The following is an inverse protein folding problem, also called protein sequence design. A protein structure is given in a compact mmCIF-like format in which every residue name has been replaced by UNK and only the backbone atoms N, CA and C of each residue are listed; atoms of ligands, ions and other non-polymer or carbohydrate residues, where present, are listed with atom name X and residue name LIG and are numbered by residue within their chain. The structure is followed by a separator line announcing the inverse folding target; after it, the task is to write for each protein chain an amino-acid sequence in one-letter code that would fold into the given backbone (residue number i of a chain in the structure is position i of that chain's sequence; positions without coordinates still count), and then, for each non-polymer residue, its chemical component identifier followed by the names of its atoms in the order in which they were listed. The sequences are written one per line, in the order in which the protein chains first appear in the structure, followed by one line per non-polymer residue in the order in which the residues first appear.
data_IF_114050546685
#
_entry.id   IF_114050546685
#
_cell.length_a   1.000
_cell.length_b   1.000
_cell.length_c   1.000
_cell.angle_alpha   90.00
_cell.angle_beta   90.00
_cell.angle_gamma   90.00
#
_symmetry.space_group_name_H-M   'P 1'
#
loop_
_entity.id
_entity.type
_entity.pdbx_description
1 polymer ?
#
# COMPACT_ATOMS: atom_id res chain seq x y z
N UNK A 1 7.56 28.87 3.70
CA UNK A 1 7.16 27.91 3.97
C UNK A 1 7.36 26.83 3.50
N UNK A 2 8.41 26.65 3.17
CA UNK A 2 9.28 25.38 2.11
C UNK A 2 8.91 23.81 3.06
N UNK A 3 7.59 22.87 2.58
CA UNK A 3 7.27 21.88 2.80
C UNK A 3 8.66 20.85 2.53
N UNK A 4 9.44 20.45 3.92
CA UNK A 4 9.98 19.95 3.81
C UNK A 4 10.18 18.43 3.08
N UNK A 5 11.11 17.83 2.02
CA UNK A 5 10.82 16.50 1.23
C UNK A 5 10.60 15.63 2.89
N UNK A 6 9.31 14.93 2.53
CA UNK A 6 9.26 13.66 3.22
C UNK A 6 9.84 12.67 2.18
N UNK A 7 10.84 12.36 3.56
CA UNK A 7 11.76 10.88 3.21
C UNK A 7 10.21 9.96 3.36
N UNK A 8 10.28 9.77 1.40
CA UNK A 8 9.38 8.96 1.07
C UNK A 8 9.41 7.49 1.11
N UNK A 9 9.12 6.99 2.71
CA UNK A 9 8.66 5.55 2.55
C UNK A 9 8.31 4.99 1.28
N UNK A 10 8.87 3.59 1.07
CA UNK A 10 7.86 2.53 -0.05
C UNK A 10 7.61 1.78 0.25
N UNK A 11 6.48 1.57 1.07
CA UNK A 11 5.95 0.58 1.48
C UNK A 11 6.13 -1.07 0.58
N UNK A 12 6.19 -2.23 1.42
CA UNK A 12 6.47 -3.16 0.44
C UNK A 12 4.65 -3.46 0.05
N UNK A 13 4.96 -4.24 -0.92
CA UNK A 13 3.13 -4.44 -1.47
C UNK A 13 2.91 -5.96 -1.00
N UNK A 14 4.14 -6.48 -0.41
CA UNK A 14 3.78 -8.05 -0.23
C UNK A 14 2.95 -7.76 1.21
N UNK A 15 3.12 -7.38 2.73
CA UNK A 15 1.98 -7.43 3.60
C UNK A 15 0.58 -7.23 3.42
N UNK A 16 0.09 -6.13 2.42
CA UNK A 16 -0.87 -5.90 1.81
C UNK A 16 -1.35 -7.01 1.23
N UNK A 17 -0.25 -8.09 0.41
CA UNK A 17 -1.19 -9.01 -0.09
C UNK A 17 -1.40 -10.33 0.61
N UNK A 18 -0.22 -10.40 1.79
CA UNK A 18 -0.91 -11.21 2.75
C UNK A 18 -2.29 -10.79 3.48
N UNK A 19 -2.62 -9.30 3.55
CA UNK A 19 -3.65 -9.18 4.28
C UNK A 19 -5.02 -8.71 3.81
N UNK A 20 -4.29 -8.92 2.29
CA UNK A 20 -6.04 -9.60 1.46
C UNK A 20 -5.94 -10.83 0.71
N UNK A 21 -5.56 -11.98 1.95
CA UNK A 21 -5.66 -13.22 1.58
C UNK A 21 -4.48 -13.92 0.70
N UNK A 22 -3.71 -13.37 0.22
CA UNK A 22 -3.21 -13.82 -1.07
C UNK A 22 -4.00 -13.70 -2.57
N UNK A 23 -4.88 -12.64 -2.89
CA UNK A 23 -5.49 -13.25 -3.79
C UNK A 23 -5.06 -12.54 -4.97
N UNK A 24 -5.60 -13.31 -6.28
CA UNK A 24 -4.73 -12.83 -7.43
C UNK A 24 -4.76 -11.45 -7.66
N UNK A 25 -3.59 -10.93 -8.80
CA UNK A 25 -3.20 -9.24 -8.63
C UNK A 25 -4.47 -8.56 -9.43
N UNK A 26 -5.21 -9.33 -10.08
CA UNK A 26 -6.91 -8.51 -10.50
C UNK A 26 -7.97 -8.60 -9.58
N UNK A 27 -7.97 -9.12 -8.85
CA UNK A 27 -9.14 -9.03 -7.53
C UNK A 27 -8.29 -8.22 -6.40
N UNK A 28 -7.11 -8.08 -6.11
CA UNK A 28 -6.65 -7.07 -5.44
C UNK A 28 -6.92 -5.42 -5.91
N UNK A 29 -6.71 -5.50 -7.20
CA UNK A 29 -6.91 -4.20 -7.67
C UNK A 29 -8.37 -3.84 -7.63
N UNK A 30 -9.37 -4.87 -7.81
CA UNK A 30 -10.40 -4.24 -8.06
C UNK A 30 -10.89 -4.11 -7.05
N UNK A 31 -10.67 -4.85 -5.60
CA UNK A 31 -10.61 -4.89 -4.23
C UNK A 31 -10.36 -3.52 -3.69
N UNK A 32 -8.80 -3.19 -3.98
CA UNK A 32 -8.73 -1.12 -3.40
C UNK A 32 -8.99 -0.60 -4.32
N UNK A 33 -9.70 -0.75 -5.95
CA UNK A 33 -10.03 0.10 -6.45
C UNK A 33 -8.83 1.36 -7.43
N UNK A 34 -7.84 0.06 -7.74
CA UNK A 34 -6.64 0.95 -8.70
C UNK A 34 -6.75 -0.40 -10.17
N UNK A 35 -5.87 0.02 -10.87
CA UNK A 35 -5.40 -0.42 -12.18
C UNK A 35 -4.54 -1.74 -11.67
N UNK A 36 -4.89 -2.16 -12.42
CA UNK A 36 -3.99 -4.09 -12.05
C UNK A 36 -2.16 -3.60 -12.62
N UNK A 37 -2.20 -2.55 -13.20
CA UNK A 37 -0.94 -2.06 -13.70
C UNK A 37 -0.05 -1.46 -12.32
N UNK A 38 -0.78 -0.46 -12.01
CA UNK A 38 -0.48 0.08 -10.71
C UNK A 38 -0.45 -0.85 -9.38
N UNK A 39 -0.79 -2.05 -9.36
CA UNK A 39 -0.36 -3.35 -8.57
C UNK A 39 1.26 -3.95 -8.81
N UNK A 40 1.30 -3.91 -10.23
CA UNK A 40 2.73 -4.00 -10.70
C UNK A 40 3.70 -3.38 -10.82
N UNK A 41 3.47 -1.72 -10.61
CA UNK A 41 4.43 -0.82 -10.38
C UNK A 41 4.80 -0.92 -8.62
N UNK A 42 3.66 -0.89 -7.84
CA UNK A 42 4.06 -0.82 -6.93
C UNK A 42 4.79 -2.06 -6.20
N UNK A 43 4.80 -2.99 -6.72
CA UNK A 43 5.43 -4.27 -6.54
C UNK A 43 7.25 -4.23 -7.11
N UNK A 44 7.51 -3.03 -7.67
CA UNK A 44 8.75 -2.77 -8.63
C UNK A 44 9.43 -1.63 -7.33
N UNK A 45 8.50 -0.79 -7.23
CA UNK A 45 8.67 0.45 -6.54
C UNK A 45 8.22 0.57 -5.31
N UNK A 46 7.44 -0.12 -4.26
CA UNK A 46 6.46 0.17 -3.23
C UNK A 46 5.46 1.03 -3.37
N UNK A 47 5.19 1.18 -2.12
CA UNK A 47 3.82 2.05 -1.95
C UNK A 47 4.19 3.14 -1.15
N UNK A 48 3.74 4.87 -1.78
CA UNK A 48 4.13 5.64 -0.98
C UNK A 48 2.64 5.82 0.38
N UNK A 49 3.32 6.56 1.43
CA UNK A 49 2.26 6.42 2.48
C UNK A 49 0.77 6.72 1.84
N UNK A 50 0.59 7.99 1.16
CA UNK A 50 -0.98 7.90 0.54
C UNK A 50 -1.33 6.93 0.26
N UNK A 51 -0.55 6.22 -0.47
CA UNK A 51 -1.26 4.70 -1.62
C UNK A 51 -1.30 3.81 -0.30
N UNK A 52 -0.37 3.40 0.59
CA UNK A 52 -0.66 2.94 1.59
C UNK A 52 -1.37 2.35 2.31
N UNK A 53 -1.86 3.80 2.91
CA UNK A 53 -2.65 4.39 3.66
C UNK A 53 -4.47 3.85 2.87
N UNK A 54 -5.12 4.00 1.67
CA UNK A 54 -6.09 4.18 0.72
C UNK A 54 -6.14 2.77 0.75
N UNK A 55 -5.18 2.12 0.28
CA UNK A 55 -5.00 0.83 0.08
C UNK A 55 -5.67 -0.19 1.38
N UNK A 56 -5.18 0.35 2.65
CA UNK A 56 -5.08 -0.35 3.75
C UNK A 56 -6.58 -0.11 4.03
N UNK A 57 -7.42 1.38 3.60
CA UNK A 57 -8.68 1.40 4.20
C UNK A 57 -9.53 0.68 3.17
N UNK A 58 -9.28 0.67 2.09
CA UNK A 58 -10.02 -0.15 0.84
C UNK A 58 -10.39 -1.63 1.48
N UNK A 59 -9.18 -2.13 1.70
CA UNK A 59 -9.80 -3.36 2.66
C UNK A 59 -10.20 -3.10 4.17
N UNK A 60 -10.77 -2.36 4.46
CA UNK A 60 -11.08 -2.26 5.74
C UNK A 60 -10.07 -2.32 6.97
N UNK A 61 -9.08 -2.45 6.77
CA UNK A 61 -7.78 -2.40 8.05
C UNK A 61 -7.14 -1.12 7.92
N UNK A 62 -6.82 -0.84 9.16
CA UNK A 62 -5.68 0.29 9.49
C UNK A 62 -4.37 -0.08 9.13
N UNK A 63 -3.13 0.56 8.49
CA UNK A 63 -2.38 0.71 7.95
C UNK A 63 -1.18 -0.18 8.99
N UNK A 64 -1.01 0.04 10.43
CA UNK A 64 -0.34 -0.43 11.42
C UNK A 64 -0.56 -2.25 11.24
N UNK A 65 -1.95 -2.44 11.24
CA UNK A 65 -1.95 -3.93 10.82
C UNK A 65 -1.49 -4.71 9.46
N UNK A 66 -0.78 -3.64 8.98
CA UNK A 66 -0.42 -4.48 7.59
C UNK A 66 0.98 -4.53 7.57
N UNK A 67 1.30 -2.85 7.75
CA UNK A 67 2.90 -2.82 8.09
C UNK A 67 3.96 -2.45 9.58
N UNK A 68 3.64 -3.10 9.90
CA UNK A 68 4.24 -3.14 11.37
C UNK A 68 5.34 -2.11 11.92
N UNK A 69 6.20 -0.96 10.86
CA UNK A 69 6.82 -0.13 11.12
C UNK A 69 5.97 1.02 10.72
N UNK A 70 4.63 1.04 10.25
CA UNK A 70 4.06 2.48 9.99
C UNK A 70 3.94 3.35 11.23
N UNK A 71 4.40 3.16 12.42
CA UNK A 71 4.42 3.92 13.23
C UNK A 71 5.40 5.07 13.54
N UNK A 72 6.54 4.79 12.58
CA UNK A 72 7.80 5.70 12.27
C UNK A 72 8.09 6.85 11.25
N UNK A 73 6.44 7.14 11.10
CA UNK A 73 5.99 7.79 9.70
C UNK A 73 5.80 9.46 10.30
#
# INVERSE_FOLDING_TARGET
MSPQTLNRVRWPLAPLLVAAGHPPVTVLAARIGVATRTISRWRNNGLTDEQADRAAIMLGLHPLNIWSDWHQI
#
